data_IF_847340105125
#
_entry.id   IF_847340105125
#
_cell.length_a   1.000
_cell.length_b   1.000
_cell.length_c   1.000
_cell.angle_alpha   90.00
_cell.angle_beta   90.00
_cell.angle_gamma   90.00
#
_symmetry.space_group_name_H-M   'P 1'
#
loop_
_entity.id
_entity.type
_entity.pdbx_description
1 polymer ?
#
# COMPACT_ATOMS: atom_id res chain seq x y z
N UNK A 1 -20.29 -4.18 -24.06
CA UNK A 1 -19.08 -4.25 -23.84
C UNK A 1 -18.81 -4.70 -21.95
N UNK A 2 -17.98 -5.83 -21.91
CA UNK A 2 -17.37 -6.18 -20.64
C UNK A 2 -16.27 -5.38 -20.46
N UNK A 3 -16.40 -4.46 -19.22
CA UNK A 3 -15.24 -3.24 -18.95
C UNK A 3 -14.64 -4.05 -17.61
N UNK A 4 -13.49 -3.99 -17.60
CA UNK A 4 -12.46 -4.47 -16.77
C UNK A 4 -12.03 -2.55 -15.97
N UNK A 5 -12.05 -2.66 -14.57
CA UNK A 5 -11.37 -1.21 -14.45
C UNK A 5 -10.93 -1.84 -12.88
N UNK A 6 -9.12 -1.28 -13.28
CA UNK A 6 -8.42 -1.36 -12.01
C UNK A 6 -8.37 -0.23 -11.20
N UNK A 7 -8.66 0.30 -10.69
CA UNK A 7 -8.64 1.42 -9.48
C UNK A 7 -6.74 1.32 -8.79
N UNK A 8 -6.36 1.89 -9.04
CA UNK A 8 -4.81 1.75 -8.03
C UNK A 8 -4.74 3.07 -7.35
N UNK A 9 -4.03 2.95 -6.20
CA UNK A 9 -4.04 3.77 -5.23
C UNK A 9 -5.04 4.93 -3.94
N UNK A 10 -4.92 5.13 -3.35
CA UNK A 10 -5.93 6.28 -3.03
C UNK A 10 -6.39 7.24 -3.62
N UNK A 11 -5.36 8.25 -3.97
CA UNK A 11 -5.11 9.47 -4.61
C UNK A 11 -6.43 9.78 -5.68
N UNK A 12 -6.57 8.52 -6.32
CA UNK A 12 -7.95 8.60 -7.36
C UNK A 12 -9.34 8.30 -6.63
N UNK A 13 -9.43 7.92 -5.50
CA UNK A 13 -10.18 7.79 -4.49
C UNK A 13 -10.83 8.93 -4.32
N UNK A 14 -9.75 9.35 -3.69
CA UNK A 14 -10.07 10.54 -2.45
C UNK A 14 -10.41 12.06 -3.93
N UNK A 15 -9.84 11.93 -4.82
CA UNK A 15 -10.43 13.11 -5.96
C UNK A 15 -11.14 12.83 -5.88
N UNK A 16 -11.99 11.70 -5.80
CA UNK A 16 -13.65 11.59 -6.26
C UNK A 16 -13.58 11.05 -7.85
N UNK A 17 -12.50 11.06 -8.58
CA UNK A 17 -12.17 10.74 -9.99
C UNK A 17 -12.55 9.16 -10.18
N UNK A 18 -12.35 8.30 -8.98
CA UNK A 18 -12.71 7.09 -9.29
C UNK A 18 -13.78 6.66 -9.72
N UNK A 19 -14.88 7.47 -8.89
CA UNK A 19 -16.04 7.14 -9.05
C UNK A 19 -16.69 7.93 -9.90
N UNK A 20 -16.19 9.03 -10.40
CA UNK A 20 -16.47 9.78 -11.70
C UNK A 20 -16.34 9.28 -13.19
N UNK A 21 -15.53 8.52 -13.36
CA UNK A 21 -14.78 8.17 -14.18
C UNK A 21 -15.14 6.49 -14.66
N UNK A 22 -15.79 5.79 -13.60
CA UNK A 22 -16.72 4.45 -13.13
C UNK A 22 -17.68 4.95 -13.54
N UNK A 23 -18.88 5.83 -13.36
CA UNK A 23 -19.92 6.31 -14.02
C UNK A 23 -19.64 6.78 -15.54
N UNK A 24 -18.61 7.17 -16.15
CA UNK A 24 -18.41 7.49 -17.28
C UNK A 24 -17.86 6.05 -18.27
N UNK A 25 -17.91 5.64 -17.43
CA UNK A 25 -17.46 4.06 -18.13
C UNK A 25 -18.67 3.00 -18.44
N UNK A 26 -19.50 2.93 -17.47
CA UNK A 26 -21.10 2.48 -17.99
C UNK A 26 -21.50 2.90 -18.82
N UNK A 27 -21.09 4.46 -19.27
CA UNK A 27 -22.25 4.70 -20.73
C UNK A 27 -21.51 3.88 -21.77
N UNK A 28 -20.79 2.93 -21.69
CA UNK A 28 -19.64 2.30 -22.65
C UNK A 28 -20.16 0.57 -22.79
N UNK A 29 -20.50 0.08 -21.87
CA UNK A 29 -20.65 -1.18 -21.49
C UNK A 29 -21.32 -1.60 -20.02
N UNK A 30 -20.66 -2.83 -19.74
CA UNK A 30 -21.28 -3.23 -17.91
C UNK A 30 -19.55 -3.17 -17.51
N UNK A 31 -19.51 -2.47 -16.18
CA UNK A 31 -18.54 -2.42 -15.52
C UNK A 31 -18.30 -3.35 -14.78
N UNK A 32 -17.02 -3.81 -14.45
CA UNK A 32 -16.57 -4.56 -13.49
C UNK A 32 -15.25 -4.01 -12.20
N UNK A 33 -15.12 -3.67 -11.36
CA UNK A 33 -14.34 -2.93 -10.71
C UNK A 33 -13.83 -3.32 -9.70
N UNK A 34 -12.38 -3.26 -9.40
CA UNK A 34 -11.48 -4.09 -8.77
C UNK A 34 -10.35 -2.98 -8.16
N UNK A 35 -9.72 -3.22 -6.97
CA UNK A 35 -8.53 -2.10 -6.55
C UNK A 35 -7.01 -3.09 -6.46
N UNK A 36 -6.50 -2.21 -6.92
CA UNK A 36 -5.23 -2.39 -7.07
C UNK A 36 -4.27 -1.91 -5.60
N UNK A 37 -3.69 -2.56 -4.49
CA UNK A 37 -3.04 -1.84 -3.57
C UNK A 37 -4.11 -1.70 -2.04
N UNK A 38 -3.07 -1.56 -1.30
CA UNK A 38 -3.53 -2.02 0.29
C UNK A 38 -4.04 -0.26 0.77
N UNK A 39 -3.54 0.84 0.62
CA UNK A 39 -4.24 1.61 1.01
C UNK A 39 -4.80 2.66 0.40
N UNK A 40 -5.71 2.02 -1.12
CA UNK A 40 -6.63 2.06 -1.65
C UNK A 40 -7.51 1.00 -1.20
N UNK A 41 -8.12 0.54 -0.56
CA UNK A 41 -8.79 -0.11 0.27
C UNK A 41 -9.34 0.58 1.75
N UNK A 42 -8.22 1.30 1.67
CA UNK A 42 -8.59 2.51 3.38
C UNK A 42 -9.18 3.55 2.44
N UNK A 43 -9.18 4.21 1.76
CA UNK A 43 -9.91 5.29 0.54
C UNK A 43 -11.15 4.73 -0.03
N UNK A 44 -11.25 3.31 -0.18
CA UNK A 44 -12.50 2.79 -0.66
C UNK A 44 -13.45 3.01 0.57
N UNK A 45 -13.46 2.31 1.71
CA UNK A 45 -13.96 2.52 2.69
C UNK A 45 -14.42 3.50 3.28
N UNK A 46 -13.81 5.00 3.05
CA UNK A 46 -13.90 6.47 3.62
C UNK A 46 -14.66 7.15 2.67
N UNK A 47 -14.47 6.29 1.20
CA UNK A 47 -15.89 7.20 0.49
C UNK A 47 -16.83 6.58 -0.23
N UNK A 48 -16.97 5.48 1.22
CA UNK A 48 -18.55 4.43 0.92
C UNK A 48 -18.40 3.67 -0.36
N UNK A 49 -17.35 3.12 -1.23
CA UNK A 49 -17.46 2.74 -2.23
C UNK A 49 -17.19 0.97 -2.29
N UNK A 50 -17.41 0.24 -1.21
CA UNK A 50 -16.73 -0.92 -1.26
C UNK A 50 -18.26 -1.40 -1.93
N UNK A 51 -19.31 -1.37 -2.67
CA UNK A 51 -20.07 -1.48 -3.25
C UNK A 51 -20.16 -1.66 -4.38
N UNK A 52 -19.26 -0.87 -4.88
CA UNK A 52 -18.90 -0.11 -6.11
C UNK A 52 -17.44 -1.00 -6.83
N UNK A 53 -16.64 -1.19 -5.48
CA UNK A 53 -15.28 -0.98 -6.26
C UNK A 53 -14.88 -2.57 -5.43
N UNK A 54 -14.55 -3.60 -5.72
CA UNK A 54 -13.92 -5.26 -4.80
C UNK A 54 -12.57 -5.00 -4.07
N UNK A 55 -12.78 -4.69 -3.26
CA UNK A 55 -11.80 -4.37 -2.36
C UNK A 55 -11.65 -6.08 -1.45
N UNK A 56 -12.53 -7.14 -1.47
CA UNK A 56 -12.51 -8.30 -1.07
C UNK A 56 -10.77 -9.23 -1.09
N UNK A 57 -10.31 -9.03 -1.71
CA UNK A 57 -8.67 -9.46 -2.30
C UNK A 57 -7.43 -8.07 -2.40
N UNK A 58 -6.47 -8.81 -1.77
CA UNK A 58 -5.29 -8.02 -1.30
C UNK A 58 -4.57 -8.10 -3.07
N UNK A 59 -4.73 -7.23 -3.95
CA UNK A 59 -3.94 -7.75 -5.29
C UNK A 59 -3.07 -6.31 -6.01
N UNK A 60 -2.04 -6.90 -6.36
CA UNK A 60 -1.12 -5.65 -6.97
C UNK A 60 -1.74 -5.73 -8.40
N UNK A 61 -1.72 -4.61 -8.77
CA UNK A 61 -2.35 -3.72 -10.22
C UNK A 61 -2.18 -4.90 -11.14
N UNK A 62 -0.31 -5.24 -11.42
CA UNK A 62 -0.49 -6.37 -13.10
C UNK A 62 -1.45 -7.41 -12.44
N UNK A 63 -1.79 -8.12 -11.26
CA UNK A 63 -2.51 -9.29 -11.10
C UNK A 63 -4.23 -8.91 -11.13
N UNK A 64 -4.40 -7.80 -11.18
CA UNK A 64 -6.09 -7.46 -11.48
C UNK A 64 -6.03 -7.36 -12.39
N UNK A 65 -5.05 -6.96 -13.87
CA UNK A 65 -5.11 -6.90 -14.87
C UNK A 65 -5.27 -8.21 -15.46
N UNK A 66 -4.96 -9.20 -14.91
CA UNK A 66 -4.13 -10.48 -15.30
C UNK A 66 -6.29 -11.36 -15.05
N UNK A 67 -6.67 -11.07 -14.11
CA UNK A 67 -7.65 -11.45 -13.55
C UNK A 67 -8.80 -11.28 -14.96
N UNK A 68 -8.98 -9.45 -14.92
CA UNK A 68 -10.02 -9.34 -16.00
C UNK A 68 -9.50 -9.96 -17.57
N UNK A 69 -7.67 -9.97 -17.88
CA UNK A 69 -8.53 -11.05 -18.62
C UNK A 69 -8.59 -12.41 -19.02
N UNK A 70 -8.16 -13.31 -17.75
CA UNK A 70 -9.04 -14.10 -17.68
C UNK A 70 -10.45 -14.44 -17.63
N UNK A 71 -10.71 -13.30 -16.92
CA UNK A 71 -12.50 -13.46 -17.08
C UNK A 71 -12.95 -13.00 -18.23
N UNK A 72 -11.92 -12.89 -19.37
CA UNK A 72 -12.18 -12.71 -20.78
C UNK A 72 -13.12 -11.42 -21.38
N UNK A 73 -12.79 -10.58 -20.35
CA UNK A 73 -13.37 -9.05 -20.73
C UNK A 73 -13.16 -8.64 -22.10
N UNK A 74 -13.65 -7.40 -22.52
CA UNK A 74 -13.43 -6.96 -24.02
C UNK A 74 -12.65 -5.39 -23.52
N UNK A 75 -12.49 -5.24 -22.54
CA UNK A 75 -11.56 -4.13 -22.71
C UNK A 75 -11.25 -3.91 -20.69
N UNK A 76 -9.82 -3.30 -20.82
CA UNK A 76 -9.69 -3.23 -19.28
C UNK A 76 -9.23 -1.61 -18.86
N UNK A 77 -9.54 -0.86 -18.27
CA UNK A 77 -9.09 0.68 -17.54
C UNK A 77 -8.30 0.39 -16.51
N UNK A 78 -6.89 0.77 -16.70
CA UNK A 78 -6.20 0.93 -15.68
C UNK A 78 -6.23 2.77 -15.05
N UNK A 79 -6.61 2.91 -14.11
CA UNK A 79 -7.22 4.27 -13.47
C UNK A 79 -6.47 4.76 -11.93
N UNK A 80 -5.21 5.55 -12.21
CA UNK A 80 -3.89 6.06 -11.24
C UNK A 80 -4.40 7.52 -11.19
N UNK A 81 -3.80 8.10 -10.10
CA UNK A 81 -3.48 9.08 -10.24
C UNK A 81 -2.16 9.24 -9.22
N UNK A 82 -0.95 9.71 -10.20
CA UNK A 82 0.43 9.36 -9.45
C UNK A 82 0.69 11.19 -8.88
N UNK A 83 1.65 10.86 -8.46
CA UNK A 83 2.50 12.54 -7.88
C UNK A 83 2.43 13.35 -9.09
N UNK A 84 3.55 12.89 -9.98
CA UNK A 84 3.56 13.43 -11.64
C UNK A 84 2.81 12.61 -12.36
N UNK A 85 2.57 13.33 -13.26
CA UNK A 85 2.92 12.46 -15.17
C UNK A 85 4.23 11.40 -15.34
N UNK A 86 4.91 12.16 -14.72
CA UNK A 86 6.20 10.80 -14.78
C UNK A 86 6.17 9.30 -13.99
N UNK A 87 5.93 9.57 -12.43
CA UNK A 87 5.43 8.61 -11.47
C UNK A 87 4.23 7.63 -12.35
N UNK A 88 3.29 8.39 -12.69
CA UNK A 88 1.86 7.89 -13.77
C UNK A 88 2.46 6.87 -14.71
N UNK A 89 3.00 7.58 -15.49
CA UNK A 89 3.39 7.00 -17.08
C UNK A 89 4.41 5.85 -16.41
N UNK A 90 5.52 6.20 -15.77
CA UNK A 90 6.17 4.64 -15.48
C UNK A 90 5.69 3.70 -14.69
N UNK A 91 4.52 3.76 -14.22
CA UNK A 91 3.99 3.39 -12.99
C UNK A 91 2.90 1.97 -14.03
N UNK A 92 2.22 3.13 -15.13
CA UNK A 92 1.92 2.43 -16.25
C UNK A 92 2.35 1.65 -16.67
N UNK A 93 3.67 1.96 -17.13
CA UNK A 93 4.58 1.04 -18.13
C UNK A 93 5.19 -0.63 -17.31
N UNK A 94 5.25 -0.05 -16.16
CA UNK A 94 5.74 -1.39 -15.36
C UNK A 94 4.60 -2.72 -14.99
N UNK A 95 3.56 -1.80 -14.54
CA UNK A 95 2.16 -2.65 -14.55
C UNK A 95 1.55 -3.20 -15.84
N UNK A 96 1.81 -2.62 -17.00
CA UNK A 96 1.40 -3.26 -17.95
C UNK A 96 2.88 -4.57 -18.19
N UNK A 97 3.49 -4.13 -18.23
CA UNK A 97 4.75 -5.44 -18.86
C UNK A 97 4.83 -6.44 -17.83
N UNK A 98 4.21 -6.29 -16.69
CA UNK A 98 4.63 -7.25 -15.79
C UNK A 98 2.89 -8.47 -15.97
N UNK A 99 2.29 -7.50 -16.61
CA UNK A 99 0.75 -7.60 -17.49
C UNK A 99 1.02 -8.99 -18.25
N UNK A 100 1.68 -8.34 -19.40
CA UNK A 100 2.12 -8.88 -20.81
C UNK A 100 2.76 -10.13 -20.58
N UNK A 101 3.76 -10.21 -19.43
CA UNK A 101 4.61 -11.43 -19.06
C UNK A 101 3.67 -12.46 -17.96
N UNK A 102 2.41 -12.49 -17.95
CA UNK A 102 2.24 -13.49 -17.39
C UNK A 102 0.91 -13.93 -18.13
N UNK A 103 0.42 -13.67 -19.46
CA UNK A 103 -0.65 -14.01 -20.62
C UNK A 103 0.63 -14.26 -21.60
N UNK A 104 -0.47 -15.10 -22.17
CA UNK A 104 -0.27 -15.98 -23.38
C UNK A 104 -0.09 -15.09 -24.81
N UNK A 105 -1.74 -14.72 -24.83
CA UNK A 105 -2.57 -13.71 -26.21
C UNK A 105 -2.41 -12.60 -25.20
N UNK A 106 -2.26 -11.18 -25.98
CA UNK A 106 -2.25 -9.93 -25.93
C UNK A 106 -3.40 -8.58 -26.27
N UNK A 107 -4.44 -10.11 -26.53
CA UNK A 107 -5.77 -9.16 -27.55
C UNK A 107 -6.49 -8.59 -26.86
N UNK A 108 -6.55 -8.16 -25.15
CA UNK A 108 -7.57 -7.20 -25.06
C UNK A 108 -7.11 -6.15 -24.33
N UNK A 109 -8.17 -4.95 -24.98
CA UNK A 109 -7.23 -3.60 -25.13
C UNK A 109 -7.05 -3.53 -23.68
N UNK A 110 -5.83 -2.61 -23.27
CA UNK A 110 -5.55 -2.22 -21.65
C UNK A 110 -5.24 -0.61 -21.99
N UNK A 111 -6.05 0.05 -21.32
CA UNK A 111 -6.18 1.80 -21.71
C UNK A 111 -5.64 2.02 -19.98
N UNK A 112 -4.75 3.43 -19.82
CA UNK A 112 -4.52 3.95 -18.57
C UNK A 112 -5.06 5.34 -19.03
N UNK A 113 -6.14 5.84 -17.51
CA UNK A 113 -6.18 7.04 -17.46
C UNK A 113 -5.54 7.47 -16.07
N UNK A 114 -4.80 8.53 -16.33
CA UNK A 114 -3.58 9.26 -15.28
C UNK A 114 -4.18 10.62 -15.20
N UNK A 115 -4.22 10.67 -13.78
CA UNK A 115 -3.76 12.06 -13.04
C UNK A 115 -4.98 12.83 -14.04
N UNK A 116 -6.75 12.37 -13.75
CA UNK A 116 -7.62 13.39 -14.59
C UNK A 116 -7.70 14.36 -13.62
N UNK A 117 -7.98 15.51 -14.83
CA UNK A 117 -8.33 16.98 -14.32
C UNK A 117 -7.28 17.39 -13.96
N UNK A 118 -5.82 17.19 -14.30
CA UNK A 118 -4.95 17.88 -13.77
C UNK A 118 -4.25 18.48 -15.10
N UNK A 119 -3.27 19.19 -15.79
CA UNK A 119 -3.28 20.07 -16.93
C UNK A 119 -1.84 18.75 -17.53
N UNK A 120 -1.30 17.96 -16.40
CA UNK A 120 -0.43 17.29 -17.11
C UNK A 120 -0.71 16.04 -17.06
N UNK A 121 -2.41 15.39 -16.99
CA UNK A 121 -3.06 14.21 -17.19
C UNK A 121 -2.92 14.02 -18.01
N UNK A 122 -3.10 12.20 -18.47
CA UNK A 122 -3.59 11.51 -20.31
C UNK A 122 -3.75 10.38 -19.89
N UNK A 123 -4.35 9.84 -20.93
CA UNK A 123 -5.05 8.62 -21.31
C UNK A 123 -3.88 7.46 -22.38
N UNK A 124 -3.35 7.02 -22.23
CA UNK A 124 -2.10 5.86 -22.35
C UNK A 124 -2.65 4.53 -23.10
N UNK A 125 -3.00 4.37 -24.26
CA UNK A 125 -3.23 2.86 -24.86
C UNK A 125 -2.25 2.15 -24.99
N UNK A 126 -2.14 1.56 -24.39
CA UNK A 126 -1.17 0.08 -23.81
C UNK A 126 -0.82 -0.73 -24.99
N UNK A 127 -1.78 -1.34 -25.88
CA UNK A 127 -1.98 -2.45 -26.53
C UNK A 127 -2.44 -1.52 -27.76
N UNK A 128 -3.69 -0.99 -27.99
CA UNK A 128 -4.47 -0.65 -28.93
C UNK A 128 -4.91 1.09 -29.11
N UNK A 129 -4.78 1.41 -29.87
CA UNK A 129 -5.68 2.57 -30.25
C UNK A 129 -6.92 3.33 -31.03
N UNK A 130 -7.54 2.52 -30.10
CA UNK A 130 -9.23 2.08 -30.37
C UNK A 130 -9.92 3.54 -30.59
N UNK A 131 -11.23 3.97 -30.91
CA UNK A 131 -11.74 5.06 -30.89
C UNK A 131 -12.32 5.24 -29.17
N UNK A 132 -12.02 4.81 -28.55
CA UNK A 132 -12.62 5.11 -27.18
C UNK A 132 -11.90 6.63 -26.66
N UNK A 133 -10.48 5.94 -27.06
CA UNK A 133 -9.23 6.70 -26.47
C UNK A 133 -9.68 8.07 -27.11
N UNK A 134 -10.22 8.49 -28.02
CA UNK A 134 -9.97 9.64 -28.92
C UNK A 134 -11.27 10.14 -28.19
N UNK A 135 -12.33 9.70 -27.85
CA UNK A 135 -13.59 10.24 -26.67
C UNK A 135 -12.99 10.43 -25.91
N UNK A 136 -12.92 9.44 -24.95
CA UNK A 136 -12.04 9.96 -23.72
C UNK A 136 -11.65 11.05 -23.50
N UNK A 137 -10.39 11.21 -24.26
CA UNK A 137 -9.32 12.51 -24.35
C UNK A 137 -10.39 13.60 -24.14
N UNK A 138 -11.40 13.69 -25.38
CA UNK A 138 -11.96 14.98 -25.63
C UNK A 138 -12.89 15.14 -24.23
N UNK A 139 -13.80 14.26 -23.98
CA UNK A 139 -14.57 14.31 -22.87
C UNK A 139 -13.79 14.79 -21.39
N UNK A 140 -12.50 13.94 -21.66
CA UNK A 140 -11.90 14.16 -20.22
C UNK A 140 -11.02 15.83 -20.06
N UNK A 141 -10.78 15.81 -21.46
CA UNK A 141 -9.43 16.48 -21.72
C UNK A 141 -8.65 16.28 -21.07
N UNK A 142 -7.88 15.25 -21.68
CA UNK A 142 -6.73 14.58 -21.48
C UNK A 142 -5.82 14.07 -22.52
N UNK A 143 -4.49 14.31 -22.39
CA UNK A 143 -3.38 14.29 -23.57
C UNK A 143 -3.79 12.86 -23.67
N UNK A 144 -3.47 12.43 -25.28
CA UNK A 144 -2.95 10.76 -25.90
C UNK A 144 -1.29 10.67 -25.91
N UNK A 145 -0.69 10.25 -25.05
CA UNK A 145 0.50 9.49 -24.86
C UNK A 145 0.47 8.56 -25.27
N UNK A 146 1.47 8.08 -26.00
CA UNK A 146 1.42 6.52 -26.40
C UNK A 146 2.95 6.00 -25.76
N UNK A 147 2.47 4.33 -25.91
CA UNK A 147 3.48 3.45 -25.33
C UNK A 147 4.95 3.59 -25.48
N UNK A 148 5.08 4.27 -27.02
CA UNK A 148 6.63 4.73 -27.20
C UNK A 148 7.18 5.97 -26.63
N UNK A 149 6.10 6.86 -26.60
CA UNK A 149 6.50 8.45 -25.70
C UNK A 149 6.59 8.20 -24.07
N UNK A 150 5.78 7.27 -23.55
CA UNK A 150 6.79 6.84 -22.35
C UNK A 150 7.69 6.20 -22.38
N UNK A 151 8.15 5.01 -23.20
CA UNK A 151 9.44 4.48 -22.93
C UNK A 151 10.45 5.26 -23.24
N UNK A 152 10.13 6.55 -24.41
CA UNK A 152 11.45 7.45 -24.85
C UNK A 152 11.81 8.23 -23.91
N UNK A 153 10.81 8.93 -23.01
CA UNK A 153 11.02 10.05 -22.00
C UNK A 153 11.23 9.08 -21.02
N UNK A 154 11.40 7.87 -20.07
CA UNK A 154 11.28 7.64 -18.97
C UNK A 154 12.08 6.55 -18.80
N UNK A 155 12.19 5.55 -19.82
CA UNK A 155 13.02 3.93 -19.68
C UNK A 155 13.85 4.12 -20.92
N UNK A 156 13.91 4.73 -22.05
CA UNK A 156 14.99 4.41 -22.84
C UNK A 156 16.39 5.04 -22.28
N UNK A 157 16.86 5.80 -21.39
CA UNK A 157 17.83 6.29 -20.72
C UNK A 157 17.82 5.51 -19.60
N UNK A 158 17.12 4.90 -19.31
CA UNK A 158 17.69 3.74 -18.07
C UNK A 158 18.76 2.92 -18.30
N UNK A 159 20.30 2.97 -17.69
CA UNK A 159 20.81 1.78 -18.12
C UNK A 159 20.63 2.04 -16.82
N UNK A 160 20.63 1.14 -16.21
CA UNK A 160 20.92 0.50 -14.98
C UNK A 160 22.42 -0.25 -14.74
N UNK A 161 22.96 0.22 -13.99
CA UNK A 161 24.02 -1.17 -13.93
C UNK A 161 23.30 -2.54 -13.60
N UNK A 162 24.56 -3.98 -13.21
CA UNK A 162 23.45 -4.87 -13.08
C UNK A 162 23.21 -4.51 -11.30
N UNK A 163 22.19 -5.84 -10.94
CA UNK A 163 21.53 -5.48 -9.90
C UNK A 163 21.26 -3.86 -9.36
N UNK A 164 21.13 -3.00 -10.33
CA UNK A 164 20.15 -1.52 -9.88
C UNK A 164 19.08 -1.35 -10.42
N UNK A 165 18.33 -0.55 -9.73
CA UNK A 165 17.03 0.17 -10.45
C UNK A 165 16.90 1.45 -9.96
N UNK A 166 16.89 2.16 -10.82
CA UNK A 166 16.46 3.65 -11.39
C UNK A 166 14.41 3.72 -10.42
N UNK A 167 14.45 4.53 -9.66
CA UNK A 167 12.86 5.15 -9.53
C UNK A 167 13.04 6.21 -9.92
N UNK A 168 11.65 6.71 -10.47
CA UNK A 168 11.18 7.52 -11.24
C UNK A 168 10.08 8.74 -10.22
N UNK A 169 10.24 10.00 -10.53
CA UNK A 169 9.54 11.23 -9.53
C UNK A 169 9.43 10.75 -8.23
N UNK A 170 11.08 10.83 -7.39
CA UNK A 170 11.22 10.96 -6.25
C UNK A 170 11.39 12.29 -6.26
N UNK A 171 11.23 12.14 -5.16
CA UNK A 171 11.84 14.13 -4.52
C UNK A 171 12.46 14.17 -3.15
N UNK A 172 13.43 14.45 -2.62
CA UNK A 172 14.32 15.03 -1.43
C UNK A 172 13.50 15.06 -0.36
N UNK A 173 13.86 14.39 0.59
CA UNK A 173 12.88 13.92 1.79
C UNK A 173 11.96 13.09 2.42
N UNK A 174 11.85 12.13 0.78
CA UNK A 174 10.60 11.19 0.74
C UNK A 174 11.43 9.81 1.55
N UNK A 175 10.58 9.22 2.38
CA UNK A 175 10.84 7.53 2.75
C UNK A 175 10.92 7.25 1.84
N UNK A 176 12.05 6.46 1.59
CA UNK A 176 12.23 4.71 0.74
C UNK A 176 11.51 4.06 1.31
N UNK A 177 10.45 3.25 0.75
CA UNK A 177 9.85 1.98 1.00
C UNK A 177 9.67 0.59 0.11
N UNK A 178 10.69 -0.24 0.30
CA UNK A 178 11.01 -1.61 -0.54
C UNK A 178 10.29 -2.43 0.48
N UNK A 179 9.28 -2.90 -0.49
CA UNK A 179 8.49 -4.25 0.24
C UNK A 179 7.31 -3.88 1.14
N UNK A 180 7.15 -2.92 1.59
CA UNK A 180 6.64 -2.81 2.60
C UNK A 180 7.52 -2.09 4.13
N UNK A 181 8.77 -1.88 4.24
CA UNK A 181 9.61 -1.46 4.70
C UNK A 181 10.93 -0.48 4.51
N UNK A 182 10.48 0.95 5.24
CA UNK A 182 11.44 1.89 5.15
C UNK A 182 13.02 1.50 5.08
N UNK A 183 13.12 1.58 3.96
CA UNK A 183 14.87 1.53 3.77
C UNK A 183 16.06 2.82 4.25
N UNK A 184 15.34 3.77 4.22
CA UNK A 184 15.98 5.10 3.95
C UNK A 184 15.39 6.35 3.45
N UNK A 185 15.90 7.52 3.28
CA UNK A 185 15.32 8.88 2.85
C UNK A 185 15.76 9.35 1.57
N UNK A 186 15.38 9.70 0.23
CA UNK A 186 15.85 10.49 -0.11
C UNK A 186 16.40 11.87 -0.18
N UNK A 187 17.72 12.21 -1.07
CA UNK A 187 17.98 13.72 -0.83
C UNK A 187 18.11 14.37 -1.98
N UNK A 188 17.75 13.43 -2.72
CA UNK A 188 17.88 14.03 -4.56
C UNK A 188 16.65 13.77 -5.63
N UNK A 189 15.98 14.27 -6.48
CA UNK A 189 14.84 14.09 -7.21
C UNK A 189 15.56 12.99 -8.07
N UNK A 190 16.51 12.19 -7.99
CA UNK A 190 17.00 10.94 -8.62
C UNK A 190 17.42 10.06 -7.54
N UNK A 191 16.61 8.78 -8.04
CA UNK A 191 17.11 7.41 -6.55
C UNK A 191 17.46 5.92 -7.35
N UNK A 192 18.74 5.71 -7.55
CA UNK A 192 18.77 4.57 -7.80
C UNK A 192 19.54 3.46 -6.49
N UNK A 193 18.47 2.28 -6.58
CA UNK A 193 19.00 0.94 -5.72
C UNK A 193 19.91 0.19 -6.01
N UNK A 194 20.89 -0.13 -5.32
CA UNK A 194 22.09 -0.88 -5.95
C UNK A 194 21.88 -2.07 -5.05
N UNK A 195 21.55 -3.49 -5.05
CA UNK A 195 21.60 -4.36 -4.80
C UNK A 195 23.26 -5.58 -5.23
N UNK A 196 23.35 -6.10 -3.84
CA UNK A 196 23.91 -7.63 -4.54
C UNK A 196 24.06 -8.63 -3.22
N UNK A 197 24.18 -9.79 -3.77
CA UNK A 197 23.55 -10.68 -3.29
C UNK A 197 22.08 -11.00 -2.39
N UNK A 198 21.31 -10.47 -2.90
CA UNK A 198 20.18 -10.31 -2.95
C UNK A 198 19.65 -9.54 -2.08
N UNK A 199 21.16 -8.24 -1.47
CA UNK A 199 20.97 -7.26 -0.48
C UNK A 199 21.09 -5.85 -1.06
N UNK A 200 20.12 -4.80 -0.45
CA UNK A 200 20.73 -3.61 -1.06
C UNK A 200 21.61 -2.87 -0.13
N UNK A 201 22.58 -2.63 -1.12
CA UNK A 201 24.14 -2.55 0.04
C UNK A 201 24.33 -1.03 -0.50
N UNK A 202 23.56 -0.39 -1.27
CA UNK A 202 24.09 1.23 -1.50
C UNK A 202 22.56 1.85 -2.16
N UNK A 203 22.61 3.07 -1.98
CA UNK A 203 21.87 4.34 -2.70
C UNK A 203 22.57 5.50 -3.55
N UNK A 204 22.10 5.87 -4.66
CA UNK A 204 22.65 6.72 -5.58
C UNK A 204 21.39 7.68 -4.89
N UNK A 205 21.38 9.13 -4.56
CA UNK A 205 20.19 10.00 -4.52
C UNK A 205 19.77 9.65 -3.06
N UNK A 206 20.04 9.03 -2.01
CA UNK A 206 19.65 9.00 -1.00
C UNK A 206 20.25 8.52 0.23
N UNK A 207 20.04 8.42 1.67
CA UNK A 207 20.72 7.70 2.84
C UNK A 207 20.16 6.66 3.55
N UNK A 208 20.87 5.32 3.06
CA UNK A 208 20.22 4.15 4.21
C UNK A 208 20.08 4.25 5.36
N UNK A 209 18.83 3.42 5.72
CA UNK A 209 18.71 3.18 6.99
C UNK A 209 19.10 1.65 7.29
N UNK A 210 19.80 1.46 8.29
CA UNK A 210 20.56 0.41 8.76
C UNK A 210 19.26 -0.68 8.99
N UNK A 211 18.64 -0.12 10.11
CA UNK A 211 17.91 -0.92 10.53
C UNK A 211 16.64 -1.44 9.87
N UNK A 212 16.23 -0.21 8.55
CA UNK A 212 15.51 -0.74 7.70
C UNK A 212 15.97 -1.79 7.24
N UNK A 213 17.24 -1.81 6.74
CA UNK A 213 18.15 -2.69 5.53
C UNK A 213 17.69 -4.41 6.55
N UNK A 214 17.91 -4.53 7.35
CA UNK A 214 17.85 -5.46 8.77
C UNK A 214 16.62 -6.07 8.63
N UNK A 215 15.29 -4.74 8.88
CA UNK A 215 13.98 -6.12 8.45
C UNK A 215 13.43 -6.25 6.82
N UNK A 216 14.47 -5.47 6.04
CA UNK A 216 14.10 -5.97 4.54
C UNK A 216 14.71 -7.27 4.48
N UNK A 217 15.92 -7.59 4.61
CA UNK A 217 16.28 -9.02 4.73
C UNK A 217 16.91 -9.40 2.76
N UNK A 218 16.38 -9.95 2.35
CA UNK A 218 16.94 -10.55 1.38
C UNK A 218 15.76 -9.96 0.13
N UNK A 219 15.91 -9.48 -0.65
CA UNK A 219 15.15 -8.64 -1.62
C UNK A 219 15.59 -9.03 -3.27
N UNK A 220 14.85 -8.93 -4.59
CA UNK A 220 14.82 -9.13 -5.87
C UNK A 220 14.62 -7.58 -6.22
N UNK A 221 15.19 -7.06 -6.68
CA UNK A 221 15.28 -5.58 -7.28
C UNK A 221 14.32 -5.47 -8.25
N UNK A 222 14.26 -6.43 -8.99
CA UNK A 222 13.21 -6.40 -10.70
C UNK A 222 11.92 -6.65 -9.87
N UNK A 223 11.47 -7.78 -9.05
CA UNK A 223 10.07 -8.04 -8.57
C UNK A 223 9.94 -7.36 -7.56
N UNK A 224 10.48 -6.08 -6.76
CA UNK A 224 10.56 -5.58 -5.62
C UNK A 224 9.01 -4.55 -6.15
N UNK A 225 8.36 -3.91 -4.76
CA UNK A 225 7.61 -2.86 -4.45
C UNK A 225 8.48 -1.55 -4.36
N UNK A 226 9.23 -1.11 -4.99
CA UNK A 226 9.15 0.55 -4.23
C UNK A 226 8.46 1.79 -4.50
N UNK A 227 8.13 2.00 -3.15
CA UNK A 227 7.61 3.53 -3.09
C UNK A 227 8.76 4.59 -2.36
N UNK A 228 8.06 5.46 -2.86
CA UNK A 228 8.69 7.25 -2.16
C UNK A 228 7.64 7.94 -1.77
N UNK A 229 7.30 8.67 -0.33
CA UNK A 229 6.88 9.60 0.20
C UNK A 229 5.50 8.72 1.00
N UNK A 230 4.36 9.37 1.23
CA UNK A 230 3.29 9.06 1.98
C UNK A 230 2.77 8.34 1.49
N UNK A 231 2.39 7.27 1.91
CA UNK A 231 0.76 5.99 1.49
C UNK A 231 -0.10 6.53 0.96
N UNK A 232 -0.71 7.82 2.00
CA UNK A 232 -1.84 8.57 1.37
C UNK A 232 -1.09 9.93 1.95
N UNK A 233 -1.79 10.74 1.10
CA UNK A 233 -1.68 11.96 1.20
C UNK A 233 -2.66 12.76 1.97
N UNK A 234 -3.80 12.30 0.76
CA UNK A 234 -4.87 13.18 1.64
C UNK A 234 -5.65 13.38 2.60
N UNK A 235 -5.70 14.41 3.65
CA UNK A 235 -6.45 14.89 4.82
C UNK A 235 -7.77 14.00 4.42
N UNK A 236 -8.25 12.90 5.36
CA UNK A 236 -9.52 12.31 5.17
C UNK A 236 -9.72 12.11 6.88
N UNK A 237 -11.70 12.15 6.32
CA UNK A 237 -11.92 11.95 7.59
C UNK A 237 -12.66 10.46 7.52
N UNK A 238 -12.37 9.62 8.47
CA UNK A 238 -11.85 7.99 8.60
C UNK A 238 -13.43 7.60 8.79
N UNK A 239 -14.41 6.35 7.81
CA UNK A 239 -15.43 6.19 8.18
C UNK A 239 -15.40 5.03 9.36
N UNK A 240 -15.48 4.76 10.22
CA UNK A 240 -16.20 3.67 11.03
C UNK A 240 -17.06 2.80 10.36
N UNK A 241 -16.93 1.51 10.19
CA UNK A 241 -17.92 0.79 9.63
C UNK A 241 -18.69 -0.21 11.03
N UNK A 242 -19.63 -0.80 10.65
CA UNK A 242 -20.24 -1.54 11.80
C UNK A 242 -19.11 -2.78 11.49
N UNK A 243 -18.67 -3.60 12.68
CA UNK A 243 -18.28 -4.74 12.63
C UNK A 243 -19.00 -5.77 13.66
N UNK A 244 -19.54 -6.85 13.07
CA UNK A 244 -20.10 -7.25 14.09
C UNK A 244 -18.69 -7.92 15.35
N UNK A 245 -18.69 -7.17 16.53
CA UNK A 245 -17.66 -8.15 17.33
C UNK A 245 -18.06 -9.36 18.22
N UNK A 246 -17.03 -10.41 17.66
CA UNK A 246 -16.97 -11.56 17.73
C UNK A 246 -17.08 -11.86 19.70
N UNK A 247 -17.52 -13.05 20.09
CA UNK A 247 -18.60 -13.22 20.92
C UNK A 247 -17.58 -13.25 22.22
N UNK A 248 -16.34 -13.70 21.65
CA UNK A 248 -15.17 -13.86 22.83
C UNK A 248 -14.61 -12.85 22.26
N UNK A 249 -13.60 -12.41 23.50
CA UNK A 249 -12.57 -11.63 22.94
C UNK A 249 -11.37 -11.78 22.32
N UNK A 250 -11.36 -11.63 21.17
CA UNK A 250 -10.18 -12.52 20.22
C UNK A 250 -9.18 -11.33 20.01
N UNK A 251 -7.87 -11.47 20.37
CA UNK A 251 -6.65 -10.69 20.55
C UNK A 251 -5.94 -11.74 19.29
N UNK A 252 -5.28 -10.77 18.39
CA UNK A 252 -4.31 -11.52 17.35
C UNK A 252 -3.00 -10.59 17.23
N UNK A 253 -1.74 -11.15 16.84
CA UNK A 253 -0.64 -10.36 16.53
C UNK A 253 0.21 -9.74 15.05
N UNK A 254 0.23 -8.88 15.15
CA UNK A 254 1.34 -8.46 13.98
C UNK A 254 2.38 -7.78 14.15
N UNK A 255 3.52 -8.33 13.50
CA UNK A 255 4.97 -7.53 13.36
C UNK A 255 5.53 -7.14 12.26
N UNK A 256 4.38 -7.01 11.42
CA UNK A 256 5.41 -6.83 9.70
C UNK A 256 4.26 -5.66 9.43
N UNK A 257 4.61 -4.73 8.97
CA UNK A 257 3.68 -3.79 8.11
C UNK A 257 3.22 -3.89 6.70
N UNK A 258 3.76 -5.17 6.08
CA UNK A 258 3.75 -5.62 4.95
C UNK A 258 2.25 -6.56 5.25
N UNK A 259 2.11 -7.09 6.03
CA UNK A 259 1.06 -7.97 5.91
C UNK A 259 -0.60 -7.35 5.75
N UNK A 260 -1.63 -8.61 5.33
CA UNK A 260 -2.81 -7.84 5.04
C UNK A 260 -3.32 -7.38 6.32
N UNK A 261 -3.28 -6.19 6.63
CA UNK A 261 -4.03 -5.96 8.00
C UNK A 261 -5.54 -6.15 8.55
N UNK A 262 -6.23 -6.11 7.13
CA UNK A 262 -7.68 -5.90 7.10
C UNK A 262 -8.30 -7.44 7.45
N UNK A 263 -7.18 -8.21 7.33
CA UNK A 263 -7.05 -9.88 8.07
C UNK A 263 -7.98 -9.82 9.58
N UNK A 264 -7.16 -8.87 9.78
CA UNK A 264 -7.78 -8.53 11.86
C UNK A 264 -9.04 -7.71 11.99
N UNK A 265 -9.39 -7.31 10.91
CA UNK A 265 -11.10 -6.54 10.92
C UNK A 265 -12.09 -7.57 11.80
N UNK A 266 -11.82 -8.83 12.66
CA UNK A 266 -13.26 -9.38 13.09
C UNK A 266 -12.13 -9.74 14.79
N UNK A 267 -11.10 -8.37 14.88
CA UNK A 267 -10.67 -8.97 16.34
C UNK A 267 -11.36 -7.91 17.33
N UNK A 268 -11.12 -8.32 18.40
CA UNK A 268 -11.37 -7.44 19.68
C UNK A 268 -10.22 -6.60 20.09
N UNK A 269 -8.70 -6.84 19.93
CA UNK A 269 -7.47 -5.79 19.68
C UNK A 269 -6.69 -6.68 19.10
N UNK A 270 -5.44 -5.87 18.08
CA UNK A 270 -4.71 -6.72 17.49
C UNK A 270 -3.14 -5.71 18.64
N UNK A 271 -2.10 -6.88 18.43
CA UNK A 271 -0.94 -6.51 18.91
C UNK A 271 -0.25 -6.44 18.53
N UNK A 272 0.56 -4.81 17.87
CA UNK A 272 1.50 -4.73 16.70
C UNK A 272 2.79 -4.40 17.46
N UNK A 273 3.72 -4.75 16.55
CA UNK A 273 5.09 -4.61 16.82
C UNK A 273 5.50 -3.53 15.76
N UNK A 274 6.64 -2.53 16.64
CA UNK A 274 7.07 -1.62 15.82
C UNK A 274 6.72 -0.46 15.50
N UNK A 275 7.24 0.67 15.26
CA UNK A 275 6.57 1.84 14.85
C UNK A 275 5.33 2.57 13.43
N UNK A 276 5.98 1.91 12.62
CA UNK A 276 5.02 2.04 11.31
C UNK A 276 4.25 0.48 11.30
N UNK A 277 4.53 0.00 11.64
CA UNK A 277 3.10 -0.96 11.58
C UNK A 277 2.35 -0.69 12.60
N UNK A 278 2.97 -0.38 13.88
CA UNK A 278 1.95 0.38 14.58
C UNK A 278 0.69 1.83 14.23
N UNK A 279 1.64 2.40 13.63
CA UNK A 279 0.98 3.56 13.20
C UNK A 279 0.11 3.34 11.46
N UNK A 280 0.52 2.59 10.68
CA UNK A 280 -0.34 2.40 9.84
C UNK A 280 -0.91 1.14 10.19
N UNK A 281 -1.26 -0.35 11.20
CA UNK A 281 -2.13 -0.74 11.56
C UNK A 281 -3.25 -0.32 12.25
N UNK A 282 -2.96 0.81 13.17
CA UNK A 282 -3.87 1.41 13.90
C UNK A 282 -4.89 2.82 12.97
N UNK A 283 -3.98 2.82 12.22
CA UNK A 283 -4.88 3.84 10.81
C UNK A 283 -5.70 2.83 9.90
N UNK A 284 -5.50 1.99 9.76
CA UNK A 284 -6.59 0.82 9.45
C UNK A 284 -7.38 0.16 9.97
N UNK A 285 -6.72 -0.28 11.00
CA UNK A 285 -8.03 -0.92 12.14
C UNK A 285 -9.08 0.08 12.83
N UNK A 286 -8.70 1.51 12.82
CA UNK A 286 -9.57 2.48 13.17
C UNK A 286 -11.02 2.53 12.43
N UNK A 287 -11.39 2.18 10.99
CA UNK A 287 -12.38 1.91 9.93
C UNK A 287 -13.02 0.66 10.46
N UNK A 288 -12.86 -0.33 11.25
CA UNK A 288 -12.95 -0.95 12.02
C UNK A 288 -13.90 -1.46 13.68
N UNK A 289 -13.48 -0.06 14.10
CA UNK A 289 -13.74 0.26 15.71
C UNK A 289 -12.50 -0.71 16.47
N UNK A 290 -11.83 -1.27 16.10
CA UNK A 290 -10.35 -2.27 16.84
C UNK A 290 -8.91 -1.73 17.22
N UNK A 291 -9.08 -1.65 18.45
CA UNK A 291 -7.93 -1.18 19.21
C UNK A 291 -6.83 -1.46 19.30
N UNK A 292 -5.36 -0.85 19.21
CA UNK A 292 -4.04 -1.55 19.28
C UNK A 292 -3.66 -1.82 20.51
N UNK A 293 -2.34 -2.75 20.64
CA UNK A 293 -2.34 -2.63 21.75
C UNK A 293 -0.58 -2.31 20.97
N UNK A 294 -0.16 -1.60 20.79
CA UNK A 294 1.19 -1.22 20.24
C UNK A 294 2.64 -1.27 21.12
N UNK A 295 3.89 -2.16 20.37
CA UNK A 295 4.94 -2.27 20.85
C UNK A 295 5.79 -1.19 20.00
N UNK A 296 6.21 -0.07 20.66
CA UNK A 296 6.91 0.87 19.69
C UNK A 296 8.43 1.28 20.50
N UNK A 297 9.30 1.69 19.64
CA UNK A 297 10.95 2.05 20.70
C UNK A 297 11.12 3.33 20.39
N UNK A 298 10.27 4.06 19.35
CA UNK A 298 10.48 5.68 19.37
C UNK A 298 10.62 5.55 17.75
N UNK A 299 11.02 4.84 17.09
CA UNK A 299 11.97 5.13 15.80
C UNK A 299 10.79 5.42 14.34
N UNK A 300 9.88 6.06 14.90
CA UNK A 300 8.77 6.24 13.87
C UNK A 300 9.52 7.04 12.54
N UNK A 301 9.28 6.28 11.28
CA UNK A 301 9.28 6.94 9.95
C UNK A 301 8.33 7.64 9.51
N UNK A 302 7.17 7.57 10.06
CA UNK A 302 5.84 9.06 9.09
C UNK A 302 5.73 8.43 7.58
N UNK A 303 4.99 6.75 7.26
CA UNK A 303 4.52 6.85 6.11
C UNK A 303 3.15 7.51 5.93
N UNK A 304 2.72 7.96 6.98
CA UNK A 304 1.22 8.51 6.94
C UNK A 304 1.29 10.08 7.22
N UNK A 305 0.77 11.05 6.84
CA UNK A 305 0.57 12.41 7.52
C UNK A 305 0.18 12.15 8.67
N UNK A 306 -1.73 11.79 8.84
CA UNK A 306 -2.37 11.71 10.29
C UNK A 306 -2.40 10.03 10.41
N UNK A 307 -2.37 9.41 11.53
CA UNK A 307 -2.52 8.44 11.91
C UNK A 307 -3.33 8.09 12.94
N UNK A 308 -4.90 7.63 12.77
CA UNK A 308 -5.77 7.42 13.50
C UNK A 308 -5.60 6.06 14.30
N UNK A 309 -6.41 6.35 15.67
CA UNK A 309 -6.34 5.51 16.80
C UNK A 309 -7.76 5.13 17.54
N UNK A 310 -8.03 4.18 17.56
CA UNK A 310 -9.59 4.05 18.34
C UNK A 310 -8.76 4.16 19.76
N UNK A 311 -10.40 5.10 20.60
CA UNK A 311 -9.99 4.90 21.55
C UNK A 311 -10.11 3.35 22.91
N UNK A 312 -9.50 3.45 23.72
CA UNK A 312 -8.97 2.30 24.12
C UNK A 312 -7.88 1.78 23.59
N UNK A 313 -7.09 2.21 22.82
CA UNK A 313 -5.37 1.80 22.61
C UNK A 313 -4.72 2.02 23.32
N UNK A 314 -3.89 1.34 24.02
CA UNK A 314 -2.86 1.46 24.43
C UNK A 314 -1.60 1.52 23.46
N UNK A 315 -0.52 1.76 24.14
CA UNK A 315 1.11 1.85 23.28
C UNK A 315 2.12 1.48 24.26
N UNK A 316 3.07 0.85 24.54
CA UNK A 316 3.90 0.86 25.37
C UNK A 316 5.07 1.13 24.06
N UNK A 317 5.69 2.15 25.03
CA UNK A 317 7.04 2.67 24.07
C UNK A 317 8.48 2.28 24.63
N UNK A 318 8.97 1.01 24.35
CA UNK A 318 10.62 0.24 25.27
C UNK A 318 11.44 1.16 24.53
N UNK A 319 12.46 0.47 25.11
CA UNK A 319 13.82 0.91 25.07
C UNK A 319 14.02 1.11 23.68
N UNK A 320 14.57 1.89 22.80
CA UNK A 320 15.04 1.97 21.62
C UNK A 320 15.95 0.69 21.28
N UNK A 321 15.69 -0.32 20.38
CA UNK A 321 16.04 -1.80 19.98
C UNK A 321 15.23 -2.48 20.40
N UNK A 322 14.07 -2.54 21.83
CA UNK A 322 13.48 -3.76 22.67
C UNK A 322 12.23 -3.49 21.67
N UNK A 323 11.98 -2.91 21.04
CA UNK A 323 10.41 -3.46 20.01
C UNK A 323 10.47 -4.73 19.65
N UNK A 324 11.23 -5.19 19.03
CA UNK A 324 11.68 -6.96 18.00
C UNK A 324 11.71 -7.92 19.21
N UNK A 325 12.46 -7.46 20.74
CA UNK A 325 12.79 -8.45 21.61
C UNK A 325 11.31 -9.02 22.08
N UNK A 326 10.79 -7.91 22.72
CA UNK A 326 9.29 -7.60 23.65
C UNK A 326 8.03 -8.45 22.26
N UNK A 327 8.48 -8.04 21.42
CA UNK A 327 7.51 -8.72 20.19
C UNK A 327 7.44 -9.94 20.16
N UNK A 328 9.28 -10.54 20.22
CA UNK A 328 9.07 -12.18 19.92
C UNK A 328 8.90 -12.62 21.29
N UNK A 329 9.17 -12.23 22.27
CA UNK A 329 8.64 -12.80 23.78
C UNK A 329 7.19 -12.68 23.61
N UNK A 330 6.54 -11.88 23.26
CA UNK A 330 5.02 -11.65 22.96
C UNK A 330 4.59 -12.89 22.61
N UNK A 331 5.07 -13.06 21.31
CA UNK A 331 4.79 -14.15 20.60
C UNK A 331 4.94 -15.68 20.65
N UNK A 332 6.17 -15.74 21.63
CA UNK A 332 6.14 -17.26 22.31
C UNK A 332 5.34 -17.23 23.19
N UNK A 333 5.07 -16.41 24.40
CA UNK A 333 4.09 -16.58 25.55
C UNK A 333 3.06 -16.34 25.29
N UNK A 334 2.44 -15.28 24.67
CA UNK A 334 0.77 -15.66 24.41
C UNK A 334 0.31 -15.90 23.76
N UNK A 335 1.09 -16.21 22.62
CA UNK A 335 0.85 -16.94 20.87
C UNK A 335 1.59 -18.35 20.93
N UNK A 336 2.22 -18.83 21.86
CA UNK A 336 2.52 -19.67 21.95
C UNK A 336 3.91 -20.46 20.83
N UNK A 337 4.48 -19.29 19.89
CA UNK A 337 5.08 -19.45 19.15
C UNK A 337 4.67 -19.22 17.65
N UNK A 338 3.27 -20.03 17.60
CA UNK A 338 2.53 -20.12 16.07
C UNK A 338 0.93 -19.77 16.27
N UNK A 339 0.66 -19.29 16.93
CA UNK A 339 -1.36 -18.93 16.95
C UNK A 339 -1.12 -17.56 16.43
N UNK A 340 -2.05 -17.50 15.13
CA UNK A 340 -2.14 -16.21 14.85
C UNK A 340 -3.31 -15.00 15.60
N UNK A 341 -4.10 -16.03 16.52
CA UNK A 341 -4.82 -15.90 17.08
C UNK A 341 -4.90 -15.77 18.51
N UNK A 342 -5.41 -16.06 19.60
CA UNK A 342 -6.07 -16.37 21.16
C UNK A 342 -6.64 -15.34 21.55
N UNK A 343 -7.74 -16.24 22.79
CA UNK A 343 -9.00 -15.33 23.64
C UNK A 343 -8.79 -15.22 24.45
N UNK A 344 -9.10 -14.05 25.46
CA UNK A 344 -8.94 -13.40 26.68
C UNK A 344 -10.17 -12.86 27.27
N UNK A 345 -10.04 -12.49 28.67
CA UNK A 345 -11.52 -12.18 28.97
C UNK A 345 -11.35 -10.92 28.83
N UNK A 346 -10.51 -9.89 28.60
CA UNK A 346 -10.36 -8.25 28.27
C UNK A 346 -9.40 -7.71 28.06
N UNK A 347 -9.25 -6.91 27.57
CA UNK A 347 -7.82 -5.88 27.21
C UNK A 347 -6.42 -5.50 28.34
N UNK A 348 -7.18 -5.49 29.32
CA UNK A 348 -6.62 -5.15 30.72
C UNK A 348 -5.91 -6.41 30.91
N UNK A 349 -6.61 -7.54 30.91
CA UNK A 349 -5.96 -8.61 31.25
C UNK A 349 -4.32 -8.93 30.10
N UNK A 350 -4.40 -8.78 28.53
CA UNK A 350 -3.26 -8.85 27.88
C UNK A 350 -2.48 -7.81 28.25
N UNK A 351 -2.48 -6.85 28.72
CA UNK A 351 -2.10 -5.27 28.85
C UNK A 351 -0.75 -5.77 30.45
N UNK A 352 -2.19 -6.14 30.99
CA UNK A 352 -0.94 -7.09 32.81
C UNK A 352 -0.04 -8.10 32.10
N UNK A 353 -0.36 -8.73 31.03
CA UNK A 353 0.34 -9.75 30.84
C UNK A 353 1.89 -9.40 29.60
N UNK A 354 1.61 -8.49 28.80
CA UNK A 354 3.04 -7.77 28.01
C UNK A 354 3.46 -7.20 29.58
N UNK A 355 2.75 -6.72 30.23
CA UNK A 355 3.97 -5.69 31.73
C UNK A 355 4.29 -6.86 32.44
N UNK A 356 4.36 -8.04 32.43
CA UNK A 356 4.65 -9.53 33.25
C UNK A 356 5.96 -9.35 32.27
N UNK A 357 5.64 -9.40 30.96
CA UNK A 357 6.87 -9.90 30.14
C UNK A 357 7.83 -9.09 29.83
N UNK A 358 7.59 -7.81 29.66
CA UNK A 358 8.72 -6.73 29.47
C UNK A 358 9.45 -6.36 31.11
N UNK A 359 8.56 -6.64 31.69
CA UNK A 359 9.50 -6.86 33.62
C UNK A 359 9.83 -8.07 33.15
N UNK A 360 10.19 -9.44 33.39
CA UNK A 360 10.55 -10.40 33.01
C UNK A 360 12.03 -10.03 32.14
N UNK A 361 12.34 -9.25 31.17
CA UNK A 361 13.64 -8.81 30.72
C UNK A 361 14.28 -7.43 30.96
N UNK A 362 13.67 -7.12 32.29
CA UNK A 362 14.41 -5.77 32.62
C UNK A 362 14.34 -4.50 31.91
N UNK A 363 13.38 -4.22 30.90
CA UNK A 363 13.13 -3.40 29.79
C UNK A 363 12.60 -2.27 30.33
N UNK A 364 12.81 -0.94 30.06
CA UNK A 364 11.92 0.47 30.75
C UNK A 364 11.35 0.26 29.46
N UNK A 365 9.86 0.80 29.75
CA UNK A 365 9.07 1.45 29.19
C UNK A 365 7.80 2.52 29.65
N UNK A 366 7.08 3.47 28.57
CA UNK A 366 6.11 4.35 28.92
C UNK A 366 4.86 3.47 28.65
N UNK A 367 3.66 3.44 29.17
CA UNK A 367 2.28 3.43 28.53
C UNK A 367 1.66 5.03 28.03
N UNK A 368 1.22 4.64 26.96
CA UNK A 368 0.06 6.10 26.55
C UNK A 368 -1.08 5.23 26.33
N UNK A 369 -2.08 5.94 26.65
CA UNK A 369 -3.78 5.47 26.52
C UNK A 369 -4.39 6.61 25.29
N UNK A 370 -4.94 6.06 24.11
CA UNK A 370 -5.85 6.93 23.43
C UNK A 370 -6.96 6.87 24.18
N UNK A 371 -7.64 8.08 24.24
CA UNK A 371 -8.70 8.67 25.13
C UNK A 371 -9.58 9.17 24.01
#
# INVERSE_FOLDING_TARGET
MRIGIVVHGPNIIDSGYALKLIELLKEYGDVSVRLGGTMGRTAVIDASLENVIDISKKLVPSDSLKIFHDDNVDMIFLLNYGKSDVTGQVFGYKVYNHYAEKITDNDIPVIQIERPGEEDGSIIPWNNDSKIVKELSQKLNLAIVTPEEVYDNHIRQDNPGFNQRIVHGVSPGENIMVNSVVIGKTNSDRLTLIAKDNRIVDIVGGELKVHGLEKLGDVDLDSAIIKTGLLRKSKVTPRVISTDKPRDFKITFLDHAGEDVYRFRDSSVVITVGDDTTLISSDILYRFDIPIIGITDGDLDKVVEDGFKVKNSIIFEVESGFDDIVGQDIKRIIFEGKRESCSYSNIDEVKDKIVEIINNINCKYKISYIE
#
